data_IF_542653705702
#
_entry.id   IF_542653705702
#
_cell.length_a   1.000
_cell.length_b   1.000
_cell.length_c   1.000
_cell.angle_alpha   90.00
_cell.angle_beta   90.00
_cell.angle_gamma   90.00
#
_symmetry.space_group_name_H-M   'P 1'
#
loop_
_entity.id
_entity.type
_entity.pdbx_description
1 polymer ?
#
# COMPACT_ATOMS: atom_id res chain seq x y z
N UNK A 1 43.69 0.11 2.72
CA UNK A 1 42.09 -0.21 2.96
C UNK A 1 42.33 -1.57 2.95
N UNK A 2 41.75 -2.25 3.48
CA UNK A 2 41.27 -3.56 3.84
C UNK A 2 39.46 -2.99 3.66
N UNK A 3 38.89 -3.32 2.56
CA UNK A 3 37.00 -3.61 2.83
C UNK A 3 37.01 -4.70 3.81
N UNK A 4 36.43 -4.64 4.88
CA UNK A 4 36.01 -5.30 5.63
C UNK A 4 34.63 -5.24 4.49
N UNK A 5 34.55 -6.36 4.10
CA UNK A 5 33.19 -7.42 3.26
C UNK A 5 32.31 -7.73 4.61
N UNK A 6 31.82 -6.38 5.62
CA UNK A 6 30.63 -7.01 6.15
C UNK A 6 30.33 -8.07 5.62
N UNK A 7 30.03 -9.34 5.85
CA UNK A 7 29.00 -10.88 5.51
C UNK A 7 27.92 -9.77 6.07
N UNK A 8 27.06 -9.24 5.68
CA UNK A 8 25.29 -8.88 6.13
C UNK A 8 25.01 -10.46 6.57
N UNK A 9 25.09 -10.53 7.48
CA UNK A 9 23.96 -12.19 7.36
C UNK A 9 22.54 -11.65 6.71
N UNK A 10 21.70 -12.22 5.66
CA UNK A 10 20.81 -11.90 4.90
C UNK A 10 19.51 -12.76 5.47
N UNK A 11 19.24 -11.63 6.80
CA UNK A 11 18.27 -12.02 7.69
C UNK A 11 17.28 -11.37 6.63
N UNK A 12 15.77 -12.02 6.21
CA UNK A 12 14.85 -12.24 5.42
C UNK A 12 13.84 -11.32 6.16
N UNK A 13 13.49 -10.29 5.24
CA UNK A 13 12.54 -9.47 5.61
C UNK A 13 11.50 -9.46 6.20
N UNK A 14 10.41 -8.96 7.23
CA UNK A 14 9.70 -9.46 8.22
C UNK A 14 8.66 -9.67 7.31
N UNK A 15 7.73 -10.61 6.98
CA UNK A 15 6.97 -11.11 6.25
C UNK A 15 7.10 -11.50 4.84
N UNK A 16 8.29 -11.34 4.62
CA UNK A 16 8.94 -12.49 3.09
C UNK A 16 8.77 -13.62 3.10
N UNK A 17 8.19 -14.30 2.45
CA UNK A 17 7.53 -15.75 2.60
C UNK A 17 8.98 -16.63 2.40
N UNK A 18 9.20 -18.03 2.74
CA UNK A 18 10.41 -18.33 2.77
C UNK A 18 10.85 -18.39 1.34
N UNK A 19 11.99 -18.88 1.09
CA UNK A 19 12.52 -19.37 -0.25
C UNK A 19 12.00 -20.65 -0.85
N UNK A 20 11.71 -20.82 -1.92
CA UNK A 20 10.59 -21.69 -2.07
C UNK A 20 9.66 -21.59 -3.54
N UNK A 21 9.62 -22.50 -4.52
CA UNK A 21 8.32 -22.05 -5.11
C UNK A 21 7.41 -22.00 -4.48
N UNK A 22 6.37 -21.10 -4.63
CA UNK A 22 4.94 -20.59 -4.65
C UNK A 22 4.42 -22.15 -4.38
N UNK A 23 3.99 -22.75 -3.85
CA UNK A 23 2.96 -24.28 -3.12
C UNK A 23 1.58 -24.11 -3.52
N UNK A 24 1.35 -22.88 -2.75
CA UNK A 24 -0.38 -22.65 -3.58
C UNK A 24 -0.98 -22.49 -4.78
N UNK A 25 -1.96 -22.59 -4.93
CA UNK A 25 -2.24 -22.75 -6.45
C UNK A 25 -2.57 -21.04 -7.00
N UNK A 26 -2.69 -20.66 -8.18
CA UNK A 26 -2.67 -19.40 -8.44
C UNK A 26 -3.82 -18.98 -8.07
N UNK A 27 -4.20 -17.89 -7.30
CA UNK A 27 -5.15 -17.23 -7.05
C UNK A 27 -6.52 -17.04 -8.13
N UNK A 28 -7.14 -17.36 -8.19
CA UNK A 28 -7.86 -16.55 -9.00
C UNK A 28 -8.93 -15.72 -9.05
N UNK A 29 -8.24 -14.36 -9.43
CA UNK A 29 -8.75 -12.93 -9.70
C UNK A 29 -9.85 -12.54 -10.61
N UNK A 30 -10.31 -13.84 -10.89
CA UNK A 30 -11.22 -13.45 -12.16
C UNK A 30 -12.49 -13.01 -11.76
N UNK A 31 -12.68 -11.92 -12.01
CA UNK A 31 -13.94 -10.83 -11.43
C UNK A 31 -13.68 -10.39 -10.41
N UNK A 32 -13.05 -10.34 -9.10
CA UNK A 32 -12.45 -9.84 -7.99
C UNK A 32 -12.63 -8.25 -8.17
N UNK A 33 -12.23 -7.42 -9.62
CA UNK A 33 -12.34 -6.62 -9.61
C UNK A 33 -13.79 -5.67 -9.96
N UNK A 34 -14.53 -6.72 -10.41
CA UNK A 34 -16.25 -6.00 -10.57
C UNK A 34 -17.18 -6.10 -9.31
N UNK A 35 -15.89 -7.12 -8.35
CA UNK A 35 -17.26 -7.66 -6.59
C UNK A 35 -16.33 -6.71 -5.96
N UNK A 36 -15.12 -6.08 -5.96
CA UNK A 36 -14.46 -5.19 -5.23
C UNK A 36 -13.88 -3.80 -5.99
N UNK A 37 -14.72 -3.39 -6.93
CA UNK A 37 -14.30 -2.22 -7.79
C UNK A 37 -15.09 -1.16 -6.78
N UNK A 38 -14.51 0.63 -6.48
CA UNK A 38 -14.99 1.41 -5.74
C UNK A 38 -16.25 1.77 -7.18
N UNK A 39 -17.76 2.31 -7.16
CA UNK A 39 -18.61 2.60 -7.50
C UNK A 39 -18.10 3.98 -8.74
N UNK A 40 -18.43 3.64 -9.78
CA UNK A 40 -18.34 4.61 -10.98
C UNK A 40 -18.96 5.98 -10.28
N UNK A 41 -20.03 6.26 -9.73
CA UNK A 41 -20.08 7.41 -9.15
C UNK A 41 -19.70 7.98 -8.52
N UNK A 42 -19.10 7.34 -7.15
CA UNK A 42 -17.85 7.73 -6.87
C UNK A 42 -16.68 7.91 -6.92
N UNK A 43 -16.16 7.55 -8.09
CA UNK A 43 -14.77 7.78 -9.02
C UNK A 43 -15.34 8.83 -9.99
N UNK A 44 -16.09 9.33 -10.39
CA UNK A 44 -16.55 10.48 -11.27
C UNK A 44 -16.70 11.80 -10.63
N UNK A 45 -17.28 11.50 -8.99
CA UNK A 45 -18.06 12.48 -8.05
C UNK A 45 -19.55 12.75 -8.51
N UNK A 46 -20.12 11.92 -9.34
CA UNK A 46 -21.53 11.96 -9.36
C UNK A 46 -21.82 12.16 -7.98
N UNK A 47 -21.88 10.91 -7.25
CA UNK A 47 -22.10 11.51 -6.08
C UNK A 47 -22.07 12.21 -4.80
N UNK A 48 -21.35 13.22 -5.27
CA UNK A 48 -20.74 14.03 -4.15
C UNK A 48 -21.53 14.71 -3.26
N UNK A 49 -22.83 15.26 -3.81
CA UNK A 49 -24.52 15.85 -3.26
C UNK A 49 -24.76 14.76 -2.48
N UNK A 50 -24.76 13.54 -2.40
CA UNK A 50 -25.63 12.55 -1.94
C UNK A 50 -24.43 11.83 -0.94
N UNK A 51 -23.05 12.09 -0.65
CA UNK A 51 -21.38 11.73 0.18
C UNK A 51 -21.88 12.70 1.49
N UNK A 52 -20.96 12.25 2.41
CA UNK A 52 -20.44 13.19 3.43
C UNK A 52 -19.54 13.67 2.90
N UNK A 53 -18.72 14.76 3.62
CA UNK A 53 -18.06 16.02 2.83
C UNK A 53 -16.73 14.89 3.21
N UNK A 54 -15.92 15.07 2.30
CA UNK A 54 -14.33 14.29 2.81
C UNK A 54 -13.85 14.94 3.33
N UNK A 55 -13.39 15.27 4.36
CA UNK A 55 -12.18 15.87 5.27
C UNK A 55 -10.68 15.62 5.19
N UNK A 56 -9.77 16.04 4.45
CA UNK A 56 -8.16 16.02 4.42
C UNK A 56 -7.54 15.69 6.20
N UNK A 57 -8.16 14.01 6.32
CA UNK A 57 -7.97 13.53 7.47
C UNK A 57 -6.67 13.35 7.09
N UNK A 58 -5.65 14.46 7.18
CA UNK A 58 -4.46 14.71 6.63
C UNK A 58 -3.39 13.70 6.89
N UNK A 59 -3.02 13.03 6.20
CA UNK A 59 -1.54 12.48 6.41
C UNK A 59 -0.45 12.89 7.36
N UNK A 60 -0.11 11.60 7.92
CA UNK A 60 1.00 12.59 9.36
C UNK A 60 1.95 13.34 8.33
N UNK A 61 1.89 14.75 8.23
CA UNK A 61 2.72 15.39 6.98
C UNK A 61 2.24 16.46 6.17
N UNK A 62 0.43 16.21 5.43
CA UNK A 62 0.12 17.09 4.59
C UNK A 62 -0.05 18.55 5.24
N UNK A 63 -0.39 18.84 6.54
CA UNK A 63 -0.56 20.03 7.11
C UNK A 63 0.31 20.57 8.05
N UNK A 64 1.60 19.92 8.10
CA UNK A 64 2.85 20.01 8.91
C UNK A 64 3.97 20.74 7.82
N UNK A 65 3.87 21.72 7.60
CA UNK A 65 4.97 22.92 7.85
C UNK A 65 5.79 22.40 9.07
N UNK A 66 7.07 21.97 9.20
CA UNK A 66 7.61 21.83 10.25
C UNK A 66 8.48 23.17 10.08
N UNK A 67 7.93 24.00 10.61
CA UNK A 67 9.04 25.32 10.63
C UNK A 67 10.40 24.55 12.01
N UNK A 68 11.77 24.15 11.50
CA UNK A 68 12.42 23.90 12.46
C UNK A 68 13.07 25.32 13.30
N UNK A 69 12.34 24.91 14.63
CA UNK A 69 13.79 25.95 15.58
C UNK A 69 14.78 25.69 15.30
#
# INVERSE_FOLDING_TARGET
MSDQQEHHERVPALGQPPEGQDTLPEPDFANEHEQTAVDREVITGADADEREPETSRGWAGEDHGTTPT
#
